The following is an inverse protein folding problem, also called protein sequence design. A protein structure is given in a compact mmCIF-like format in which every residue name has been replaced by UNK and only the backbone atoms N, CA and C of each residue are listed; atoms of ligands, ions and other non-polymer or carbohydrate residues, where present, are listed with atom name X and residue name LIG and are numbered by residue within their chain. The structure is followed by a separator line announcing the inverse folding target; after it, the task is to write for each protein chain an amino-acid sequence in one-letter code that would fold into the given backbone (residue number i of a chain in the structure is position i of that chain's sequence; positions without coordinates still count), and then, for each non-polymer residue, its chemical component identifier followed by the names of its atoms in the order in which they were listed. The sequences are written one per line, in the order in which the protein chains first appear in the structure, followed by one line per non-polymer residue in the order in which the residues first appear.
data_IF_841191549217
#
_entry.id   IF_841191549217
#
_cell.length_a   1.000
_cell.length_b   1.000
_cell.length_c   1.000
_cell.angle_alpha   90.00
_cell.angle_beta   90.00
_cell.angle_gamma   90.00
#
_symmetry.space_group_name_H-M   'P 1'
#
loop_
_entity.id
_entity.type
_entity.pdbx_description
1 polymer ?
#
# COMPACT_ATOMS: atom_id res chain seq x y z
N UNK A 1 -10.80 3.55 -34.78
CA UNK A 1 -12.42 2.83 -34.48
C UNK A 1 -11.85 1.03 -34.80
N UNK A 2 -12.73 0.57 -33.69
CA UNK A 2 -12.47 -1.05 -33.28
C UNK A 2 -13.69 -1.75 -34.53
N UNK A 3 -13.16 -2.28 -35.18
CA UNK A 3 -13.88 -2.61 -35.75
C UNK A 3 -15.08 -4.24 -35.59
N UNK A 4 -15.74 -3.68 -34.56
CA UNK A 4 -16.31 -4.96 -33.92
C UNK A 4 -17.70 -4.30 -33.28
N UNK A 5 -18.71 -4.90 -32.90
CA UNK A 5 -20.13 -4.67 -33.13
C UNK A 5 -20.47 -4.29 -31.09
N UNK A 6 -21.13 -3.35 -30.38
CA UNK A 6 -21.46 -3.01 -29.03
C UNK A 6 -21.75 -4.33 -28.44
N UNK A 7 -22.10 -5.54 -28.98
CA UNK A 7 -22.94 -6.26 -28.89
C UNK A 7 -21.50 -7.52 -28.49
N UNK A 8 -20.68 -7.72 -29.23
CA UNK A 8 -19.28 -7.82 -28.78
C UNK A 8 -18.47 -7.28 -28.05
N UNK A 9 -18.53 -6.34 -27.91
CA UNK A 9 -17.71 -5.35 -26.60
C UNK A 9 -18.21 -5.66 -25.39
N UNK A 10 -19.78 -6.03 -25.56
CA UNK A 10 -20.55 -6.40 -23.82
C UNK A 10 -20.29 -7.60 -23.84
N UNK A 11 -19.98 -8.68 -24.11
CA UNK A 11 -19.92 -9.95 -24.75
C UNK A 11 -18.37 -9.90 -23.81
N UNK A 12 -17.51 -9.57 -24.40
CA UNK A 12 -16.04 -9.67 -23.79
C UNK A 12 -15.43 -8.98 -22.86
N UNK A 13 -16.40 -7.95 -22.76
CA UNK A 13 -16.33 -7.53 -20.37
C UNK A 13 -16.46 -8.11 -19.82
N UNK A 14 -18.35 -8.65 -20.05
CA UNK A 14 -18.98 -9.77 -19.87
C UNK A 14 -17.44 -10.79 -19.21
N UNK A 15 -16.94 -11.54 -20.09
CA UNK A 15 -15.90 -12.61 -20.07
C UNK A 15 -14.69 -12.59 -18.92
N UNK A 16 -14.27 -11.03 -19.40
CA UNK A 16 -13.38 -10.83 -18.81
C UNK A 16 -13.78 -10.26 -17.13
N UNK A 17 -15.16 -10.41 -16.82
CA UNK A 17 -15.68 -9.70 -15.51
C UNK A 17 -15.64 -11.31 -15.21
N UNK A 18 -16.43 -12.33 -15.68
CA UNK A 18 -16.41 -13.58 -15.09
C UNK A 18 -14.76 -13.97 -14.67
N UNK A 19 -14.15 -14.07 -15.52
CA UNK A 19 -12.66 -14.81 -15.47
C UNK A 19 -11.51 -13.50 -14.30
N UNK A 20 -12.04 -12.36 -13.70
CA UNK A 20 -11.59 -11.71 -12.85
C UNK A 20 -10.69 -10.68 -13.06
N UNK A 21 -10.91 -10.58 -14.51
CA UNK A 21 -9.70 -9.26 -15.27
C UNK A 21 -10.06 -8.07 -14.87
N UNK A 22 -11.10 -7.71 -15.08
CA UNK A 22 -11.92 -6.47 -15.00
C UNK A 22 -12.83 -6.46 -14.16
N UNK A 23 -13.42 -5.00 -13.48
CA UNK A 23 -15.13 -4.59 -12.48
C UNK A 23 -15.57 -3.69 -13.22
N UNK A 24 -16.65 -4.21 -13.49
CA UNK A 24 -17.37 -2.79 -14.37
C UNK A 24 -17.87 -2.09 -12.99
N UNK A 25 -17.86 -0.86 -13.62
CA UNK A 25 -18.09 0.56 -12.84
C UNK A 25 -19.38 1.60 -13.80
N UNK A 26 -19.74 2.48 -13.15
CA UNK A 26 -21.28 3.16 -13.82
C UNK A 26 -20.26 4.00 -15.03
N UNK A 27 -20.75 3.25 -15.90
CA UNK A 27 -20.40 3.83 -17.66
C UNK A 27 -18.63 3.63 -17.90
N UNK A 28 -18.05 2.40 -17.54
CA UNK A 28 -16.64 1.94 -17.48
C UNK A 28 -16.55 0.39 -17.18
N UNK A 29 -14.66 0.24 -17.33
CA UNK A 29 -14.69 -0.96 -16.55
C UNK A 29 -13.01 -1.02 -15.95
N UNK A 30 -12.93 -1.52 -15.04
CA UNK A 30 -11.58 -1.25 -14.18
C UNK A 30 -10.83 -2.76 -14.16
N UNK A 31 -9.70 -2.29 -14.47
CA UNK A 31 -8.77 -3.60 -14.41
C UNK A 31 -8.34 -4.23 -12.93
N UNK A 32 -8.80 -5.28 -13.00
CA UNK A 32 -8.22 -6.16 -11.70
C UNK A 32 -6.98 -7.02 -11.91
N UNK A 33 -5.73 -6.74 -11.40
CA UNK A 33 -4.87 -7.71 -11.55
C UNK A 33 -5.10 -8.76 -11.49
N UNK A 34 -4.88 -9.93 -12.02
CA UNK A 34 -5.20 -11.38 -12.18
C UNK A 34 -4.06 -11.83 -10.79
N UNK A 35 -4.85 -12.69 -9.53
CA UNK A 35 -3.70 -12.82 -8.46
C UNK A 35 -2.69 -14.26 -9.49
N UNK A 36 -3.03 -14.62 -10.38
CA UNK A 36 -1.86 -15.52 -11.23
C UNK A 36 -1.00 -15.10 -12.35
N UNK A 37 -0.84 -14.02 -12.29
CA UNK A 37 -0.09 -13.05 -12.87
C UNK A 37 1.43 -13.23 -12.16
N UNK A 38 2.06 -14.11 -11.77
CA UNK A 38 3.38 -14.69 -11.81
C UNK A 38 3.87 -13.39 -10.44
N UNK A 39 3.99 -13.41 -9.24
CA UNK A 39 3.84 -12.64 -8.41
C UNK A 39 5.27 -11.42 -8.32
N UNK A 40 5.43 -10.67 -9.00
CA UNK A 40 6.57 -9.48 -8.44
C UNK A 40 5.94 -8.80 -7.47
N UNK A 41 4.77 -9.08 -6.60
CA UNK A 41 4.61 -8.89 -5.45
C UNK A 41 4.56 -9.92 -4.50
N UNK A 42 5.09 -10.97 -4.60
CA UNK A 42 5.28 -12.03 -3.85
C UNK A 42 7.14 -11.81 -3.14
N UNK A 43 7.77 -11.31 -3.95
CA UNK A 43 8.96 -10.65 -3.47
C UNK A 43 8.78 -9.39 -2.84
N UNK A 44 7.71 -8.58 -2.57
CA UNK A 44 6.78 -7.44 -1.92
C UNK A 44 6.99 -7.53 -0.67
N UNK A 45 6.02 -8.73 -0.62
CA UNK A 45 5.14 -9.40 0.35
C UNK A 45 6.30 -9.58 2.09
N UNK A 46 7.07 -10.73 1.46
CA UNK A 46 8.49 -11.23 2.61
C UNK A 46 9.18 -10.27 2.93
N UNK A 47 9.08 -9.73 1.77
CA UNK A 47 10.35 -8.24 2.43
C UNK A 47 9.80 -7.29 3.17
N UNK A 48 8.39 -6.51 2.73
CA UNK A 48 7.62 -5.68 3.17
C UNK A 48 7.03 -6.32 4.96
N UNK A 49 7.20 -7.50 5.09
CA UNK A 49 6.61 -8.36 6.37
C UNK A 49 7.81 -8.54 7.03
N UNK A 50 8.90 -9.02 6.58
CA UNK A 50 10.35 -8.86 7.37
C UNK A 50 10.68 -6.98 7.36
N UNK A 51 10.71 -6.33 6.85
CA UNK A 51 10.91 -5.00 7.06
C UNK A 51 9.71 -4.39 8.17
N UNK A 52 8.54 -4.49 8.21
CA UNK A 52 7.53 -4.33 9.32
C UNK A 52 7.96 -4.32 10.92
N UNK A 53 8.53 -6.15 11.07
CA UNK A 53 9.01 -6.17 12.24
C UNK A 53 10.41 -5.26 12.63
N UNK A 54 11.21 -5.01 11.26
CA UNK A 54 12.69 -4.14 11.69
C UNK A 54 12.00 -3.26 11.79
N UNK A 55 11.27 -2.70 11.34
CA UNK A 55 10.93 -1.80 11.55
C UNK A 55 10.36 -0.61 12.72
N UNK A 56 9.24 -1.36 13.07
CA UNK A 56 8.88 -1.49 14.55
C UNK A 56 9.88 -1.35 15.66
N UNK A 57 10.96 -2.71 15.51
CA UNK A 57 12.17 -2.71 16.27
C UNK A 57 12.84 -1.64 16.46
N UNK A 58 13.34 -1.22 15.16
CA UNK A 58 13.78 0.39 14.94
C UNK A 58 13.03 1.51 15.44
N UNK A 59 11.83 1.78 15.69
CA UNK A 59 11.11 2.66 16.22
C UNK A 59 11.31 2.73 17.50
N UNK A 60 10.91 1.73 18.21
CA UNK A 60 11.19 1.22 19.87
C UNK A 60 12.48 1.85 19.79
N UNK A 61 13.31 0.87 19.41
CA UNK A 61 14.60 1.98 20.11
C UNK A 61 15.27 3.41 19.88
N UNK A 62 14.48 3.87 18.56
CA UNK A 62 14.72 5.18 18.43
C UNK A 62 14.29 5.56 19.68
N UNK A 63 12.68 5.62 19.90
CA UNK A 63 11.87 6.23 20.99
C UNK A 63 12.27 5.98 22.46
N UNK A 64 13.40 5.03 22.73
CA UNK A 64 14.34 4.42 23.79
C UNK A 64 15.16 5.63 23.85
N UNK A 65 15.68 6.85 22.75
CA UNK A 65 16.48 7.66 23.18
C UNK A 65 15.85 8.95 23.58
N UNK A 66 14.94 9.23 22.79
CA UNK A 66 13.93 10.38 23.31
C UNK A 66 13.31 10.32 24.94
N UNK A 67 13.86 11.38 25.19
CA UNK A 67 13.19 11.63 26.53
C UNK A 67 12.04 12.84 26.64
N UNK A 68 11.39 13.07 27.69
CA UNK A 68 10.24 13.91 27.57
C UNK A 68 11.53 15.12 28.30
N UNK A 69 10.44 16.29 27.62
CA UNK A 69 11.76 17.44 27.57
C UNK A 69 12.52 17.81 26.58
N UNK A 70 12.76 16.74 24.97
CA UNK A 70 13.35 16.94 23.99
C UNK A 70 12.69 17.46 23.14
N UNK A 71 13.64 18.31 22.55
CA UNK A 71 13.83 18.96 21.28
C UNK A 71 13.81 18.05 20.29
N UNK A 72 12.72 17.69 19.28
CA UNK A 72 13.35 16.46 18.32
C UNK A 72 12.53 17.07 16.92
N UNK A 73 13.67 17.20 15.86
CA UNK A 73 13.07 17.53 14.56
C UNK A 73 12.93 16.37 13.80
N UNK A 74 11.60 16.21 13.25
CA UNK A 74 10.81 15.58 12.16
C UNK A 74 11.46 15.56 10.69
N UNK A 75 12.38 14.99 9.99
CA UNK A 75 12.35 15.19 8.60
C UNK A 75 11.49 14.28 7.66
N UNK A 76 11.36 14.50 6.63
CA UNK A 76 10.31 13.97 5.97
C UNK A 76 11.34 11.82 5.60
N UNK A 77 10.30 11.40 5.87
CA UNK A 77 10.89 10.39 5.50
C UNK A 77 9.63 9.23 6.27
N UNK A 78 10.02 7.77 5.24
CA UNK A 78 8.75 6.67 5.92
C UNK A 78 8.86 6.11 7.43
N UNK A 79 10.07 6.04 7.74
CA UNK A 79 9.96 5.97 9.20
C UNK A 79 9.90 6.99 10.04
N UNK A 80 9.87 8.89 9.61
CA UNK A 80 9.61 9.43 10.56
C UNK A 80 8.09 9.16 10.68
N UNK A 81 7.52 8.84 9.30
CA UNK A 81 5.95 8.90 9.67
C UNK A 81 5.09 7.93 10.27
N UNK A 82 6.05 7.01 10.67
CA UNK A 82 5.51 5.61 11.51
C UNK A 82 5.92 5.80 13.27
N UNK A 83 6.50 6.57 13.22
CA UNK A 83 7.33 7.18 14.27
C UNK A 83 6.40 8.21 14.88
N UNK A 84 6.08 9.22 14.27
CA UNK A 84 4.53 9.91 14.81
C UNK A 84 3.60 9.75 15.65
N UNK A 85 2.98 8.90 15.41
CA UNK A 85 1.80 8.25 16.10
C UNK A 85 2.61 7.72 17.98
N UNK A 86 3.40 7.35 17.75
CA UNK A 86 4.03 6.84 18.86
C UNK A 86 4.95 8.01 20.01
N UNK A 87 5.20 9.19 19.46
CA UNK A 87 5.31 10.10 20.20
C UNK A 87 4.43 11.08 21.02
N UNK A 88 3.29 10.70 20.19
CA UNK A 88 1.76 11.14 21.22
C UNK A 88 2.32 11.02 22.60
N UNK A 89 2.90 9.82 22.82
CA UNK A 89 2.76 9.18 24.57
C UNK A 89 3.99 10.01 24.94
N UNK A 90 4.72 11.33 24.69
CA UNK A 90 5.97 11.81 25.02
C UNK A 90 5.77 12.44 24.75
N UNK A 91 6.18 13.99 26.16
CA UNK A 91 6.31 15.34 26.23
C UNK A 91 7.17 15.80 25.55
N UNK A 92 7.33 15.96 24.25
CA UNK A 92 8.67 16.60 23.34
C UNK A 92 7.91 17.73 22.85
N UNK A 93 9.24 18.97 22.53
CA UNK A 93 8.80 19.90 21.51
C UNK A 93 9.20 19.57 20.32
N UNK A 94 8.89 19.59 18.95
CA UNK A 94 8.65 19.63 17.60
C UNK A 94 9.46 21.10 16.73
#
# INVERSE_FOLDING_TARGET
MINVSDVIIRQDLNYLEQQGYLKRSFGGAIYLQPKDSFDKSHQKSNYEAKNFFSDISFIMRCLSFINDGDTVCLLNGKITRKLIPNLYNKKISL
#
